data_IF_805315305429
#
_entry.id   IF_805315305429
#
_cell.length_a   1.000
_cell.length_b   1.000
_cell.length_c   1.000
_cell.angle_alpha   90.00
_cell.angle_beta   90.00
_cell.angle_gamma   90.00
#
_symmetry.space_group_name_H-M   'P 1'
#
loop_
_entity.id
_entity.type
_entity.pdbx_description
1 polymer ?
#
# COMPACT_ATOMS: atom_id res chain seq x y z
N UNK A 1 -36.78 -11.38 40.20
CA UNK A 1 -37.63 -12.69 39.61
C UNK A 1 -36.67 -12.58 37.41
N UNK A 2 -36.17 -13.03 37.53
CA UNK A 2 -35.23 -14.02 37.07
C UNK A 2 -35.56 -13.47 35.13
N UNK A 3 -34.46 -13.46 34.95
CA UNK A 3 -34.49 -14.08 33.01
C UNK A 3 -34.81 -15.16 33.26
N UNK A 4 -34.89 -15.68 31.91
CA UNK A 4 -33.95 -16.88 31.00
C UNK A 4 -33.74 -16.46 29.73
N UNK A 5 -32.51 -16.95 29.15
CA UNK A 5 -32.05 -17.38 28.24
C UNK A 5 -31.93 -16.77 26.51
N UNK A 6 -30.85 -16.02 26.21
CA UNK A 6 -30.40 -16.28 25.13
C UNK A 6 -29.02 -17.00 25.16
N UNK A 7 -29.18 -17.85 24.23
CA UNK A 7 -28.30 -19.37 24.10
C UNK A 7 -26.59 -19.02 24.93
N UNK A 8 -26.50 -20.69 25.84
CA UNK A 8 -25.13 -20.82 25.89
C UNK A 8 -24.22 -20.83 24.75
N UNK A 9 -24.74 -20.49 23.48
CA UNK A 9 -23.45 -20.26 22.28
C UNK A 9 -22.81 -19.34 21.93
N UNK A 10 -23.62 -18.09 22.57
CA UNK A 10 -23.09 -16.73 22.11
C UNK A 10 -22.68 -16.58 23.15
N UNK A 11 -22.35 -17.02 24.72
CA UNK A 11 -21.23 -16.72 25.52
C UNK A 11 -20.07 -17.80 25.32
N UNK A 12 -20.19 -18.86 25.18
CA UNK A 12 -19.08 -19.99 24.57
C UNK A 12 -18.53 -19.83 23.70
N UNK A 13 -18.81 -19.07 22.79
CA UNK A 13 -17.88 -18.28 21.35
C UNK A 13 -17.05 -17.32 21.89
N UNK A 14 -17.66 -16.13 22.54
CA UNK A 14 -16.92 -15.26 23.32
C UNK A 14 -15.39 -15.26 24.53
N UNK A 15 -16.29 -16.36 25.05
CA UNK A 15 -15.25 -17.42 26.00
C UNK A 15 -13.93 -17.82 25.17
N UNK A 16 -14.42 -18.77 24.09
CA UNK A 16 -13.13 -19.08 23.37
C UNK A 16 -12.56 -17.94 22.40
N UNK A 17 -12.75 -17.04 22.10
CA UNK A 17 -12.00 -16.10 21.27
C UNK A 17 -10.91 -15.57 22.51
N UNK A 18 -11.90 -15.49 24.21
CA UNK A 18 -10.46 -15.00 24.70
C UNK A 18 -9.57 -15.73 25.30
N UNK A 19 -9.88 -17.21 25.32
CA UNK A 19 -8.66 -17.93 26.22
C UNK A 19 -7.40 -18.69 25.07
N UNK A 20 -7.83 -18.37 23.96
CA UNK A 20 -6.84 -18.89 23.22
C UNK A 20 -5.60 -18.02 22.42
N UNK A 21 -5.26 -16.95 23.43
CA UNK A 21 -4.03 -16.30 23.26
C UNK A 21 -3.37 -15.87 24.35
N UNK A 22 -3.37 -16.90 24.90
CA UNK A 22 -1.79 -17.10 26.25
C UNK A 22 -1.60 -18.48 25.85
N UNK A 23 -0.15 -18.68 25.35
CA UNK A 23 1.25 -19.16 25.69
C UNK A 23 1.99 -19.52 24.04
N UNK A 24 2.95 -19.24 24.43
CA UNK A 24 4.22 -19.54 23.57
C UNK A 24 4.72 -20.40 23.68
N UNK A 25 5.19 -21.01 22.59
CA UNK A 25 5.68 -22.55 22.32
C UNK A 25 5.28 -24.02 22.72
N UNK A 26 5.31 -24.20 21.20
CA UNK A 26 5.72 -25.45 20.59
C UNK A 26 5.35 -25.54 18.86
N UNK A 27 6.63 -25.52 18.20
CA UNK A 27 7.36 -25.98 17.28
C UNK A 27 6.25 -26.67 16.16
N UNK A 28 6.38 -26.35 15.25
CA UNK A 28 6.74 -26.83 13.29
C UNK A 28 5.91 -27.99 13.56
N UNK A 29 4.68 -27.83 13.27
CA UNK A 29 3.79 -28.36 12.12
C UNK A 29 2.21 -28.12 12.25
N UNK A 30 1.98 -27.32 11.08
CA UNK A 30 0.92 -26.90 10.57
C UNK A 30 0.70 -25.80 9.72
N UNK A 31 0.93 -25.48 8.90
CA UNK A 31 0.94 -24.47 7.33
C UNK A 31 -0.69 -24.68 7.54
N UNK A 32 -1.47 -24.10 8.27
CA UNK A 32 -2.74 -23.41 8.20
C UNK A 32 -2.77 -22.81 5.92
N UNK A 33 -3.29 -23.64 5.62
CA UNK A 33 -3.37 -23.05 4.34
C UNK A 33 -4.72 -21.80 4.16
N UNK A 34 -3.97 -20.72 3.11
CA UNK A 34 -4.25 -19.53 3.44
C UNK A 34 -5.14 -19.92 2.16
N UNK A 35 -6.75 -19.43 2.08
CA UNK A 35 -7.71 -19.68 0.49
C UNK A 35 -6.91 -19.11 -0.27
N UNK A 36 -6.46 -19.84 -1.23
CA UNK A 36 -5.87 -19.78 -2.65
C UNK A 36 -7.21 -19.10 -3.56
N UNK A 37 -7.48 -17.29 -3.23
CA UNK A 37 -7.96 -16.95 -4.06
C UNK A 37 -8.01 -17.17 -5.65
N UNK A 38 -8.31 -17.71 -6.21
CA UNK A 38 -8.58 -17.79 -7.70
C UNK A 38 -8.67 -16.36 -8.45
N UNK A 39 -8.02 -15.53 -8.84
CA UNK A 39 -8.02 -14.73 -9.51
C UNK A 39 -8.91 -15.32 -11.26
N UNK A 40 -10.07 -13.92 -11.41
CA UNK A 40 -10.23 -13.90 -12.64
C UNK A 40 -9.18 -14.04 -13.47
N UNK A 41 -9.30 -14.72 -14.65
CA UNK A 41 -8.49 -15.16 -16.26
C UNK A 41 -7.69 -13.79 -16.18
N UNK A 42 -8.58 -12.72 -16.50
CA UNK A 42 -8.27 -11.45 -16.93
C UNK A 42 -7.13 -10.87 -15.88
N UNK A 43 -6.74 -11.13 -14.96
CA UNK A 43 -5.94 -11.02 -14.05
C UNK A 43 -5.05 -11.76 -13.23
N UNK A 44 -4.58 -12.94 -13.84
CA UNK A 44 -4.36 -13.60 -13.58
C UNK A 44 -2.51 -13.54 -14.63
N UNK A 45 -1.27 -13.49 -14.31
CA UNK A 45 0.08 -13.19 -14.27
C UNK A 45 0.24 -14.25 -15.47
N UNK A 46 0.40 -14.12 -16.84
CA UNK A 46 0.65 -15.02 -17.80
C UNK A 46 2.25 -15.46 -17.57
N UNK A 47 2.45 -16.61 -17.88
CA UNK A 47 3.86 -17.03 -18.15
C UNK A 47 5.06 -16.17 -18.42
N UNK A 48 5.91 -15.98 -18.11
CA UNK A 48 7.04 -14.69 -18.77
C UNK A 48 7.62 -15.57 -19.40
N UNK A 49 8.33 -15.14 -20.80
CA UNK A 49 9.46 -15.63 -21.31
C UNK A 49 10.42 -15.73 -20.67
N UNK A 50 11.29 -17.11 -20.62
CA UNK A 50 12.68 -16.97 -20.24
C UNK A 50 13.32 -16.06 -20.87
N UNK A 51 14.31 -15.38 -19.86
CA UNK A 51 15.18 -14.51 -20.64
C UNK A 51 16.22 -14.89 -19.40
N UNK A 52 17.60 -14.75 -20.37
CA UNK A 52 18.75 -15.47 -19.60
C UNK A 52 19.35 -13.76 -19.07
N UNK A 53 20.19 -14.43 -17.85
CA UNK A 53 20.34 -12.89 -17.00
C UNK A 53 21.37 -12.39 -17.79
N UNK A 54 22.56 -12.64 -19.44
CA UNK A 54 23.12 -11.59 -19.77
C UNK A 54 22.20 -10.83 -20.85
N UNK A 55 21.16 -11.38 -21.02
CA UNK A 55 20.08 -10.68 -21.89
C UNK A 55 19.27 -9.85 -21.78
N UNK A 56 19.24 -10.02 -20.31
CA UNK A 56 18.68 -9.08 -19.56
C UNK A 56 18.27 -7.40 -19.82
N UNK A 57 19.79 -7.14 -20.25
CA UNK A 57 20.17 -5.66 -20.15
C UNK A 57 19.70 -5.22 -22.27
N UNK A 58 19.14 -4.44 -22.05
CA UNK A 58 18.26 -3.80 -23.12
C UNK A 58 19.37 -3.71 -24.45
N UNK A 59 20.61 -3.65 -23.77
CA UNK A 59 21.87 -3.16 -24.67
C UNK A 59 22.46 -4.58 -25.26
N UNK A 60 22.10 -5.45 -24.35
CA UNK A 60 22.43 -7.09 -25.00
C UNK A 60 21.47 -7.63 -26.13
N UNK A 61 22.07 -7.70 -27.29
CA UNK A 61 21.05 -8.39 -28.68
C UNK A 61 20.68 -9.78 -28.02
N UNK A 62 18.97 -9.67 -28.38
CA UNK A 62 18.67 -10.67 -28.00
C UNK A 62 17.67 -10.69 -29.48
N UNK A 63 17.99 -11.04 -30.20
CA UNK A 63 17.29 -11.68 -31.73
C UNK A 63 16.23 -13.09 -31.12
N UNK A 64 15.07 -12.28 -31.81
CA UNK A 64 13.15 -13.07 -31.33
C UNK A 64 13.13 -12.61 -29.91
N UNK A 65 13.37 -12.12 -29.32
CA UNK A 65 12.99 -11.70 -28.21
C UNK A 65 11.08 -11.23 -28.25
N UNK A 66 10.28 -12.00 -28.00
CA UNK A 66 8.89 -12.05 -28.43
C UNK A 66 8.19 -12.29 -26.54
N UNK A 67 8.19 -11.10 -25.86
CA UNK A 67 7.70 -11.37 -24.56
C UNK A 67 5.98 -11.31 -24.73
N UNK A 68 5.73 -12.35 -23.54
CA UNK A 68 4.18 -12.77 -23.63
C UNK A 68 3.55 -11.20 -22.85
N UNK A 69 2.43 -11.02 -23.89
CA UNK A 69 1.53 -10.00 -23.73
C UNK A 69 0.78 -10.06 -22.33
N UNK A 70 0.85 -9.12 -21.50
CA UNK A 70 -0.26 -8.50 -20.18
C UNK A 70 -0.58 -7.35 -20.40
N UNK A 71 -1.63 -7.38 -20.07
CA UNK A 71 -2.50 -5.88 -20.48
C UNK A 71 -3.81 -6.39 -19.05
N UNK A 72 -3.76 -6.35 -18.10
CA UNK A 72 -5.40 -6.53 -17.00
C UNK A 72 -5.94 -5.40 -17.32
N UNK A 73 -7.17 -5.53 -17.04
CA UNK A 73 -8.37 -4.53 -16.97
C UNK A 73 -7.54 -3.56 -15.83
N UNK A 74 -8.38 -2.12 -16.32
CA UNK A 74 -7.94 -1.24 -15.08
C UNK A 74 -8.80 -1.44 -13.82
N UNK A 75 -7.86 -1.94 -12.23
CA UNK A 75 -7.99 -1.94 -11.48
C UNK A 75 -8.29 -0.30 -10.53
N UNK A 76 -7.59 0.42 -11.35
CA UNK A 76 -7.35 1.84 -10.06
C UNK A 76 -8.62 2.96 -10.72
N UNK A 77 -8.59 3.35 -9.59
CA UNK A 77 -9.86 4.87 -10.45
C UNK A 77 -9.45 5.55 -11.91
N UNK A 78 -8.26 5.18 -12.22
CA UNK A 78 -7.86 5.82 -13.45
C UNK A 78 -6.71 5.27 -13.93
N UNK A 79 -6.58 4.96 -15.49
CA UNK A 79 -5.38 3.71 -16.10
C UNK A 79 -5.10 4.46 -16.94
N UNK A 80 -4.03 4.42 -17.67
CA UNK A 80 -3.71 5.25 -19.13
C UNK A 80 -3.98 4.35 -20.09
N UNK A 81 -4.75 5.24 -21.22
CA UNK A 81 -5.14 4.60 -22.64
C UNK A 81 -3.85 4.06 -22.51
N UNK A 82 -4.38 3.37 -24.05
CA UNK A 82 -3.19 2.47 -25.03
C UNK A 82 -1.87 3.18 -25.23
N UNK A 83 -1.46 3.21 -25.86
CA UNK A 83 0.59 3.56 -25.37
C UNK A 83 0.17 4.68 -26.32
N UNK A 84 -0.20 4.34 -27.65
CA UNK A 84 -0.22 5.28 -29.23
C UNK A 84 -0.92 6.62 -28.45
N UNK A 85 -1.68 6.48 -27.36
CA UNK A 85 -2.17 7.90 -26.98
C UNK A 85 -1.71 8.53 -26.32
N UNK A 86 -0.60 8.32 -25.71
CA UNK A 86 0.48 9.10 -25.03
C UNK A 86 1.42 9.02 -25.93
N UNK A 87 1.64 11.05 -25.59
CA UNK A 87 2.38 11.94 -26.21
C UNK A 87 3.89 11.38 -25.38
N UNK A 88 4.73 10.81 -26.91
CA UNK A 88 6.36 10.51 -26.34
C UNK A 88 7.08 11.58 -25.30
N UNK A 89 6.65 12.87 -25.40
CA UNK A 89 7.16 13.99 -24.69
C UNK A 89 6.85 14.09 -23.27
N UNK A 90 6.03 12.93 -22.89
CA UNK A 90 5.11 13.12 -21.93
C UNK A 90 6.34 12.03 -20.83
N UNK A 91 6.85 11.18 -21.13
CA UNK A 91 7.99 10.23 -21.07
C UNK A 91 9.04 10.98 -19.87
N UNK A 92 9.69 10.43 -19.23
CA UNK A 92 10.85 11.47 -18.37
C UNK A 92 10.52 12.68 -17.64
N UNK A 93 9.04 13.19 -18.01
CA UNK A 93 8.72 14.68 -17.23
C UNK A 93 7.88 14.59 -16.02
N UNK A 94 7.96 15.75 -15.53
CA UNK A 94 7.10 15.92 -14.39
C UNK A 94 6.80 17.57 -14.89
N UNK A 95 5.42 17.57 -14.59
CA UNK A 95 4.58 18.88 -15.07
C UNK A 95 3.49 19.19 -13.79
N UNK A 96 3.35 20.41 -13.60
CA UNK A 96 2.36 20.87 -12.62
C UNK A 96 0.70 20.66 -13.64
N UNK A 97 0.86 20.62 -14.70
CA UNK A 97 0.03 20.57 -15.48
C UNK A 97 -0.78 19.04 -16.19
N UNK A 98 0.48 18.17 -15.82
CA UNK A 98 0.09 16.61 -16.30
C UNK A 98 -0.30 15.74 -14.78
N UNK A 99 -1.35 15.00 -15.40
CA UNK A 99 -2.05 14.80 -14.20
C UNK A 99 -1.23 13.55 -13.89
N UNK A 100 -0.10 12.65 -14.05
CA UNK A 100 0.64 11.46 -13.90
C UNK A 100 2.42 11.96 -14.18
N UNK A 101 3.10 11.85 -12.71
CA UNK A 101 4.62 11.85 -12.68
C UNK A 101 4.90 10.74 -13.49
N UNK A 102 5.73 11.19 -14.47
CA UNK A 102 6.57 10.17 -15.67
C UNK A 102 7.92 10.21 -15.13
N UNK A 103 8.78 10.14 -14.45
CA UNK A 103 10.02 10.45 -13.82
C UNK A 103 10.32 9.48 -12.98
N UNK A 104 11.22 9.10 -13.32
CA UNK A 104 12.24 7.63 -12.31
C UNK A 104 12.14 8.69 -11.00
N UNK A 105 12.14 8.03 -10.03
CA UNK A 105 12.84 8.40 -8.93
C UNK A 105 13.99 8.39 -8.57
N UNK A 106 14.50 9.58 -8.02
CA UNK A 106 16.21 10.16 -8.14
C UNK A 106 17.05 9.00 -6.96
N UNK A 107 17.27 8.00 -7.14
CA UNK A 107 18.26 7.41 -6.43
C UNK A 107 20.05 7.99 -6.32
N UNK A 108 20.89 7.44 -5.49
CA UNK A 108 22.38 8.07 -5.54
C UNK A 108 22.44 9.79 -5.61
N UNK A 109 21.55 10.38 -5.45
CA UNK A 109 21.50 12.05 -5.76
C UNK A 109 21.64 12.46 -7.21
N UNK A 110 21.71 11.47 -8.10
CA UNK A 110 21.44 11.90 -9.26
C UNK A 110 19.98 11.54 -10.05
N UNK A 111 19.73 12.47 -11.02
CA UNK A 111 18.42 11.74 -11.74
C UNK A 111 18.74 10.77 -12.40
N UNK A 112 17.36 9.83 -13.21
CA UNK A 112 17.57 8.78 -13.70
C UNK A 112 16.96 9.02 -14.61
N UNK A 113 16.73 8.74 -16.12
CA UNK A 113 16.19 8.35 -16.98
C UNK A 113 15.64 6.48 -17.62
N UNK A 114 14.90 6.30 -18.34
CA UNK A 114 14.42 5.26 -18.75
C UNK A 114 14.20 5.72 -20.53
N UNK A 115 14.64 4.52 -21.62
CA UNK A 115 14.30 4.47 -22.91
C UNK A 115 13.22 4.56 -23.03
N UNK A 116 12.64 4.94 -24.20
CA UNK A 116 11.49 5.14 -24.86
C UNK A 116 11.32 4.81 -26.07
N UNK A 117 11.26 3.66 -26.67
CA UNK A 117 11.27 2.74 -27.80
C UNK A 117 9.92 2.41 -28.29
N UNK A 118 9.83 2.78 -30.00
CA UNK A 118 8.63 2.84 -30.32
C UNK A 118 7.21 3.03 -30.03
N UNK A 119 7.58 4.41 -29.10
CA UNK A 119 6.72 4.91 -27.97
C UNK A 119 5.97 4.08 -26.76
N UNK A 120 6.95 2.99 -26.72
CA UNK A 120 6.70 2.05 -25.27
C UNK A 120 8.35 2.53 -24.20
N UNK A 121 7.97 2.77 -23.10
CA UNK A 121 9.11 3.11 -21.99
C UNK A 121 9.42 0.89 -21.84
N UNK A 122 11.05 1.34 -21.94
CA UNK A 122 11.74 -0.01 -21.31
C UNK A 122 12.10 0.19 -19.79
N UNK A 123 11.77 -0.66 -19.52
CA UNK A 123 12.14 -1.02 -17.99
C UNK A 123 13.11 -1.19 -17.90
N UNK A 124 14.20 -0.26 -16.55
CA UNK A 124 15.90 0.32 -16.69
C UNK A 124 16.22 -0.52 -15.74
N UNK A 125 15.38 -2.08 -15.66
CA UNK A 125 15.85 -3.17 -14.49
C UNK A 125 15.91 -3.76 -15.67
N UNK A 126 15.92 -3.81 -16.90
CA UNK A 126 15.80 -4.51 -17.73
C UNK A 126 14.81 -5.70 -18.77
N UNK A 127 14.63 -6.55 -19.29
CA UNK A 127 13.73 -7.40 -20.15
C UNK A 127 13.40 -8.35 -18.64
N UNK A 128 11.94 -8.69 -18.90
CA UNK A 128 11.25 -9.24 -17.81
C UNK A 128 10.40 -10.58 -18.47
N UNK A 129 10.57 -10.64 -19.63
CA UNK A 129 9.94 -11.49 -20.53
C UNK A 129 8.38 -11.59 -20.56
N UNK A 130 7.43 -10.20 -19.98
CA UNK A 130 6.65 -9.54 -19.98
C UNK A 130 6.33 -8.58 -20.96
N UNK A 131 5.74 -8.58 -21.98
CA UNK A 131 4.81 -6.95 -22.56
C UNK A 131 4.01 -6.56 -21.90
N UNK A 132 3.65 -5.37 -22.17
CA UNK A 132 2.13 -4.36 -21.93
C UNK A 132 2.29 -4.04 -20.06
N UNK A 133 1.05 -3.08 -19.59
CA UNK A 133 1.21 -2.56 -18.61
C UNK A 133 1.08 -3.78 -17.18
N UNK A 134 0.88 -4.71 -17.66
CA UNK A 134 0.70 -6.02 -16.51
C UNK A 134 -0.61 -5.51 -15.68
N UNK A 135 -0.77 -5.47 -14.10
CA UNK A 135 -1.83 -4.95 -13.66
C UNK A 135 -1.27 -3.48 -13.25
N UNK A 136 -0.44 -2.77 -13.75
CA UNK A 136 -0.56 -1.17 -13.64
C UNK A 136 -0.81 -0.17 -13.88
N UNK A 137 -1.53 0.72 -13.65
CA UNK A 137 -2.38 1.87 -14.13
C UNK A 137 -1.51 2.80 -14.88
N UNK A 138 -0.23 2.73 -15.00
CA UNK A 138 0.59 3.89 -15.76
C UNK A 138 1.65 2.70 -16.81
N UNK A 139 1.79 3.21 -18.12
CA UNK A 139 2.82 2.96 -18.25
C UNK A 139 4.06 3.32 -18.11
N UNK A 140 5.49 2.97 -17.97
CA UNK A 140 6.57 3.38 -17.51
C UNK A 140 6.52 3.20 -15.37
N UNK A 141 6.77 3.72 -15.05
CA UNK A 141 7.01 4.20 -13.49
C UNK A 141 5.52 4.32 -12.99
N UNK A 142 5.41 3.22 -12.06
CA UNK A 142 4.54 3.57 -11.29
C UNK A 142 4.81 3.63 -9.85
N UNK A 143 4.81 5.39 -9.09
CA UNK A 143 5.33 5.47 -7.99
C UNK A 143 4.54 4.61 -6.79
N UNK A 144 5.33 4.41 -5.96
CA UNK A 144 4.84 4.01 -4.55
C UNK A 144 5.16 4.14 -3.96
N UNK A 145 4.81 4.82 -2.57
CA UNK A 145 5.33 5.32 -1.46
C UNK A 145 4.97 4.63 -0.06
N UNK A 146 5.91 4.74 1.14
CA UNK A 146 5.87 4.19 2.08
C UNK A 146 6.18 5.23 3.19
N UNK A 147 5.58 5.54 4.19
CA UNK A 147 5.23 6.58 5.20
C UNK A 147 5.53 6.55 6.15
N UNK A 148 6.67 6.72 6.84
CA UNK A 148 6.54 6.63 8.50
C UNK A 148 6.58 7.82 9.45
N UNK A 149 5.59 8.05 10.33
CA UNK A 149 5.48 8.65 11.30
C UNK A 149 6.63 9.14 12.80
N UNK A 150 7.10 9.31 12.86
CA UNK A 150 8.32 9.89 14.01
C UNK A 150 8.04 11.04 14.48
N UNK A 151 7.97 10.72 16.02
CA UNK A 151 7.41 11.61 17.01
C UNK A 151 8.55 11.78 18.06
N UNK A 152 9.58 12.88 18.28
CA UNK A 152 10.43 13.00 19.58
C UNK A 152 9.95 13.85 20.89
N UNK A 153 9.77 13.15 22.13
CA UNK A 153 9.61 13.51 23.01
C UNK A 153 10.30 13.60 24.04
N UNK A 154 10.51 14.99 25.19
CA UNK A 154 11.30 14.96 25.95
C UNK A 154 10.83 14.04 27.31
N UNK A 155 11.76 13.25 27.42
CA UNK A 155 11.32 12.31 28.81
C UNK A 155 12.62 12.60 29.79
N UNK A 156 12.30 13.24 30.91
CA UNK A 156 13.15 13.68 32.00
C UNK A 156 14.43 14.47 31.48
N UNK A 157 15.75 14.27 31.10
CA UNK A 157 16.60 14.93 29.98
C UNK A 157 17.42 14.33 29.22
N UNK A 158 16.43 13.48 28.50
CA UNK A 158 16.29 12.72 27.46
C UNK A 158 15.74 12.81 26.44
N UNK A 159 15.82 12.91 24.86
CA UNK A 159 15.00 12.71 24.01
C UNK A 159 14.61 11.22 23.22
N UNK A 160 13.65 10.54 23.99
CA UNK A 160 13.15 9.54 23.01
C UNK A 160 12.47 9.58 21.59
N UNK A 161 12.36 8.73 20.68
CA UNK A 161 11.97 8.41 19.85
C UNK A 161 10.47 7.62 19.80
N UNK A 162 9.44 8.21 19.39
CA UNK A 162 8.34 7.11 19.06
C UNK A 162 8.44 7.11 17.96
N UNK A 163 7.36 5.84 17.31
CA UNK A 163 6.92 5.53 15.89
C UNK A 163 5.65 5.28 15.70
N UNK A 164 4.54 6.20 14.80
CA UNK A 164 3.21 5.34 14.60
C UNK A 164 3.00 4.12 14.23
N UNK A 165 3.05 2.88 15.43
CA UNK A 165 2.39 1.47 14.43
C UNK A 165 0.94 1.33 15.05
N UNK A 166 0.33 0.38 13.79
CA UNK A 166 -0.66 -0.54 13.87
C UNK A 166 -0.68 -1.40 15.46
N UNK A 167 -1.58 -0.86 16.57
CA UNK A 167 -1.43 -1.28 17.74
C UNK A 167 -0.45 -1.16 18.84
N UNK A 168 0.56 -0.70 18.11
CA UNK A 168 2.03 -0.49 18.85
C UNK A 168 3.09 -1.15 18.64
N UNK A 169 3.33 -1.62 17.76
CA UNK A 169 4.06 -2.99 17.85
C UNK A 169 5.46 -2.39 17.43
N UNK A 170 6.36 -3.27 17.69
CA UNK A 170 7.97 -3.13 17.32
C UNK A 170 8.23 -2.84 15.77
N UNK A 171 7.25 -3.93 15.31
CA UNK A 171 7.63 -4.24 13.77
C UNK A 171 7.22 -3.13 13.05
N UNK A 172 8.11 -2.60 12.42
CA UNK A 172 8.27 -2.18 11.14
C UNK A 172 7.06 -1.48 10.28
N UNK A 173 6.75 -3.29 9.92
CA UNK A 173 5.98 -3.21 8.58
C UNK A 173 4.43 -2.97 8.91
N UNK A 174 3.94 -2.93 10.61
CA UNK A 174 2.70 -2.25 10.51
C UNK A 174 3.08 -0.91 11.32
N UNK A 175 4.03 -0.08 10.77
CA UNK A 175 4.60 1.19 10.82
C UNK A 175 4.29 1.86 9.38
N UNK A 176 4.41 1.51 8.53
CA UNK A 176 4.08 2.03 7.14
C UNK A 176 3.02 1.79 6.80
N UNK A 177 2.67 3.51 6.45
CA UNK A 177 1.77 3.89 5.85
C UNK A 177 1.79 3.72 3.92
N UNK A 178 1.44 2.77 3.32
CA UNK A 178 1.84 2.83 1.93
C UNK A 178 0.75 2.70 0.46
N UNK A 179 1.20 2.88 -0.15
CA UNK A 179 0.69 2.70 -1.51
C UNK A 179 0.97 3.29 -2.99
N UNK A 180 0.05 3.26 -3.94
CA UNK A 180 0.31 4.08 -5.20
C UNK A 180 0.10 5.59 -5.17
N UNK A 181 0.84 6.14 -5.49
CA UNK A 181 0.52 7.78 -6.17
C UNK A 181 1.03 8.49 -7.15
N UNK A 182 -0.10 8.93 -7.71
CA UNK A 182 0.26 9.20 -9.52
C UNK A 182 1.73 10.74 -9.61
N UNK A 183 1.44 11.48 -8.87
CA UNK A 183 1.82 12.53 -7.55
C UNK A 183 2.39 12.57 -6.77
N UNK A 184 3.63 11.76 -6.41
CA UNK A 184 3.93 12.00 -5.09
C UNK A 184 4.44 13.39 -4.52
N UNK A 185 4.81 14.33 -5.49
CA UNK A 185 5.41 15.44 -4.67
C UNK A 185 4.49 16.56 -4.25
N UNK A 186 3.32 16.60 -4.99
CA UNK A 186 1.85 16.89 -4.78
C UNK A 186 0.88 16.06 -3.71
N UNK A 187 1.07 14.90 -4.22
CA UNK A 187 -0.05 14.06 -3.34
C UNK A 187 0.32 13.27 -2.55
N UNK A 188 1.20 13.79 -1.64
CA UNK A 188 2.51 12.70 -1.06
C UNK A 188 1.73 11.71 -0.33
N UNK A 189 0.07 11.81 0.39
CA UNK A 189 -0.50 10.90 1.26
C UNK A 189 -0.91 9.59 0.32
N UNK A 190 -0.61 8.39 0.19
CA UNK A 190 -1.88 7.24 -0.57
C UNK A 190 -3.30 7.82 -0.05
N UNK A 191 -4.15 7.36 -0.80
CA UNK A 191 -5.19 7.77 -0.92
C UNK A 191 -6.11 7.89 0.16
N UNK A 192 -5.83 6.26 1.10
CA UNK A 192 -6.82 6.43 2.04
C UNK A 192 -6.33 7.25 3.31
N UNK A 193 -4.70 6.95 3.77
CA UNK A 193 -4.72 7.82 4.24
C UNK A 193 -4.66 9.49 4.12
N UNK A 194 -4.23 10.29 2.66
CA UNK A 194 -4.98 11.13 2.41
C UNK A 194 -6.38 11.34 3.02
N UNK A 195 -7.22 10.85 2.98
CA UNK A 195 -8.52 11.37 3.14
C UNK A 195 -8.60 11.36 4.68
N UNK A 196 -8.45 10.41 5.27
CA UNK A 196 -8.27 10.23 6.50
C UNK A 196 -7.57 11.69 7.61
N UNK A 197 -6.14 11.99 7.07
CA UNK A 197 -5.44 13.27 7.22
C UNK A 197 -6.52 14.57 6.55
N UNK A 198 -7.07 14.54 5.45
CA UNK A 198 -8.00 15.84 5.17
C UNK A 198 -8.74 15.68 5.99
N UNK A 199 -9.99 14.99 6.32
CA UNK A 199 -11.07 15.11 7.09
C UNK A 199 -11.10 15.98 8.58
N UNK A 200 -9.86 14.81 9.52
CA UNK A 200 -9.47 15.15 10.49
C UNK A 200 -8.86 16.60 10.74
N UNK A 201 -7.69 17.00 9.46
CA UNK A 201 -7.54 18.39 9.57
C UNK A 201 -8.40 19.79 9.41
N UNK A 202 -9.50 19.05 8.44
CA UNK A 202 -10.77 19.71 8.00
C UNK A 202 -11.99 20.13 8.85
N UNK A 203 -12.09 19.04 9.63
CA UNK A 203 -13.20 19.04 10.93
C UNK A 203 -12.05 19.99 11.76
N UNK A 204 -10.69 20.27 12.20
CA UNK A 204 -10.41 20.80 13.29
C UNK A 204 -9.95 22.36 12.49
N UNK A 205 -9.93 22.43 11.66
CA UNK A 205 -9.64 23.92 11.08
C UNK A 205 -10.37 24.74 10.32
N UNK A 206 -11.44 24.08 9.85
CA UNK A 206 -12.54 24.10 8.84
C UNK A 206 -12.25 25.51 7.82
N UNK A 207 -11.29 24.90 7.09
CA UNK A 207 -10.33 25.67 6.31
C UNK A 207 -9.34 25.44 5.07
N UNK A 208 -10.24 25.08 4.16
CA UNK A 208 -9.89 24.05 2.96
C UNK A 208 -8.57 24.69 1.98
N UNK A 209 -8.45 25.83 2.52
CA UNK A 209 -6.94 26.61 1.64
C UNK A 209 -5.63 25.92 2.86
N UNK A 210 -5.94 26.54 3.86
CA UNK A 210 -4.82 26.11 5.15
C UNK A 210 -5.13 25.12 5.04
N UNK A 211 -5.77 24.15 4.83
CA UNK A 211 -5.37 22.42 4.76
C UNK A 211 -4.81 21.49 3.34
N UNK A 212 -5.04 22.17 2.36
CA UNK A 212 -4.05 22.03 1.35
C UNK A 212 -2.84 22.73 1.50
N UNK A 213 -2.74 23.87 2.25
CA UNK A 213 -1.48 24.11 1.81
C UNK A 213 -0.09 23.34 2.95
N UNK A 214 -0.93 22.92 4.37
CA UNK A 214 -0.65 21.83 5.62
C UNK A 214 -0.24 20.69 4.54
N UNK A 215 -1.44 20.13 3.52
CA UNK A 215 -0.50 18.52 3.47
C UNK A 215 0.36 18.91 2.15
N UNK A 216 0.48 19.98 1.43
CA UNK A 216 1.49 20.51 0.29
C UNK A 216 2.45 20.34 1.26
N UNK A 217 2.72 20.92 2.09
CA UNK A 217 4.34 21.36 2.87
C UNK A 217 4.71 20.04 3.41
N UNK A 218 3.85 19.02 3.73
CA UNK A 218 4.55 17.59 4.33
C UNK A 218 5.69 17.12 3.39
N UNK A 219 5.14 16.73 2.16
CA UNK A 219 6.36 16.23 1.20
C UNK A 219 7.83 17.15 1.17
N UNK A 220 7.85 18.35 1.50
CA UNK A 220 9.10 19.10 1.82
C UNK A 220 9.68 18.69 3.03
N UNK A 221 8.49 18.58 4.21
CA UNK A 221 8.91 18.64 5.54
C UNK A 221 9.24 17.12 6.15
N UNK A 222 9.32 15.81 4.90
CA UNK A 222 9.58 15.01 5.57
C UNK A 222 11.18 14.35 4.89
N UNK A 223 11.71 13.44 5.45
CA UNK A 223 13.05 13.26 4.55
C UNK A 223 13.18 11.82 4.34
N UNK A 224 13.34 12.14 3.14
CA UNK A 224 13.02 10.67 2.29
C UNK A 224 14.35 10.26 2.28
N UNK A 225 14.31 8.89 3.11
CA UNK A 225 15.67 7.68 3.20
C UNK A 225 16.09 6.91 2.13
N UNK A 226 14.87 6.54 1.10
CA UNK A 226 15.00 5.99 0.09
C UNK A 226 14.00 5.83 -1.13
N UNK A 227 14.89 5.55 -2.23
CA UNK A 227 13.95 5.83 -3.05
C UNK A 227 14.84 5.33 -4.59
N UNK A 228 13.91 4.63 -5.52
CA UNK A 228 14.46 4.33 -6.85
C UNK A 228 13.44 3.32 -7.34
N UNK A 229 13.90 1.92 -8.54
CA UNK A 229 12.67 0.68 -9.02
C UNK A 229 13.26 -0.02 -7.68
N UNK A 230 12.25 -0.77 -7.85
CA UNK A 230 11.92 -1.83 -6.99
C UNK A 230 11.63 -2.88 -7.96
N UNK A 231 12.40 -4.69 -7.38
CA UNK A 231 11.89 -5.58 -7.52
C UNK A 231 10.43 -5.95 -7.32
N UNK A 232 9.95 -6.33 -8.27
CA UNK A 232 8.46 -7.03 -8.12
C UNK A 232 8.12 -8.07 -9.48
N UNK A 233 7.35 -9.10 -8.88
CA UNK A 233 6.87 -9.92 -9.89
C UNK A 233 5.75 -9.44 -10.72
N UNK A 234 5.53 -8.22 -10.60
CA UNK A 234 4.12 -7.54 -11.50
C UNK A 234 5.46 -6.76 -12.83
N UNK A 235 6.85 -6.19 -12.20
CA UNK A 235 7.19 -5.58 -13.76
C UNK A 235 6.96 -6.45 -14.71
N UNK A 236 7.19 -5.56 -15.80
CA UNK A 236 6.95 -5.97 -17.47
C UNK A 236 8.23 -4.89 -17.81
N UNK A 237 8.10 -5.58 -19.10
CA UNK A 237 8.95 -4.60 -20.33
C UNK A 237 8.67 -2.63 -20.47
N UNK A 238 7.24 -2.74 -20.03
CA UNK A 238 6.41 -1.79 -20.12
C UNK A 238 6.17 -0.86 -19.25
N UNK A 239 5.75 -1.44 -17.62
CA UNK A 239 5.42 -0.85 -16.63
C UNK A 239 6.28 -1.39 -15.42
N UNK A 240 6.73 -0.46 -14.68
CA UNK A 240 7.36 -1.04 -13.35
C UNK A 240 7.03 -0.22 -12.16
N UNK A 241 7.32 -0.71 -10.48
CA UNK A 241 7.13 -0.09 -9.83
C UNK A 241 8.66 0.79 -9.56
N UNK A 242 8.27 2.26 -9.39
CA UNK A 242 9.78 3.06 -8.90
C UNK A 242 8.65 3.47 -7.12
N UNK A 243 9.36 2.68 -6.34
CA UNK A 243 9.30 3.38 -4.24
C UNK A 243 10.03 4.46 -4.01
N UNK A 244 9.36 4.77 -3.06
CA UNK A 244 10.03 6.10 -1.79
C UNK A 244 9.88 5.61 -0.58
N UNK A 245 10.78 5.51 0.05
CA UNK A 245 10.61 5.59 1.78
C UNK A 245 10.85 6.95 2.21
N UNK A 246 9.16 6.97 2.90
CA UNK A 246 10.03 8.76 3.64
C UNK A 246 9.87 8.47 5.02
N UNK A 247 10.39 9.23 6.29
CA UNK A 247 10.17 9.27 7.14
C UNK A 247 9.40 11.21 7.49
N UNK A 248 8.63 11.23 8.13
CA UNK A 248 7.79 11.96 8.04
C UNK A 248 8.02 12.40 9.94
N UNK A 249 8.92 13.40 10.47
CA UNK A 249 9.01 14.22 11.51
C UNK A 249 8.05 14.85 11.82
N UNK A 250 7.52 14.63 13.10
CA UNK A 250 6.23 15.42 13.37
C UNK A 250 6.91 16.56 14.03
N UNK A 251 8.02 16.93 14.22
CA UNK A 251 8.76 18.38 14.62
C UNK A 251 8.42 19.05 13.91
N UNK A 252 8.32 19.10 12.35
CA UNK A 252 8.32 19.94 11.36
C UNK A 252 6.98 19.69 10.89
N UNK A 253 6.08 18.42 11.02
CA UNK A 253 4.79 18.56 10.83
C UNK A 253 3.64 18.31 11.30
N UNK A 254 3.78 19.28 12.61
CA UNK A 254 2.97 19.65 14.00
C UNK A 254 1.51 19.52 13.47
N UNK A 255 1.06 19.92 12.63
CA UNK A 255 -0.39 20.14 12.41
C UNK A 255 -1.06 18.63 11.89
N UNK A 256 0.18 17.88 11.07
CA UNK A 256 -0.13 16.69 11.02
C UNK A 256 -0.43 15.71 11.99
N UNK A 257 0.46 15.49 13.15
CA UNK A 257 0.58 14.36 14.03
C UNK A 257 -0.30 14.48 15.09
N UNK A 258 -0.66 15.97 15.36
CA UNK A 258 -0.99 16.71 16.62
C UNK A 258 -2.94 16.42 15.82
N UNK A 259 -3.23 17.06 14.82
CA UNK A 259 -4.89 17.15 14.37
C UNK A 259 -5.04 15.97 13.54
N UNK A 260 -3.85 15.63 12.31
CA UNK A 260 -4.32 14.81 11.18
C UNK A 260 -4.57 13.24 11.20
N UNK A 261 -3.79 12.61 12.44
CA UNK A 261 -3.90 11.37 12.54
C UNK A 261 -4.96 10.93 13.50
N UNK A 262 -5.81 11.77 13.80
CA UNK A 262 -6.97 11.04 15.08
C UNK A 262 -7.75 9.99 14.24
N UNK A 263 -7.93 9.74 13.05
CA UNK A 263 -8.98 8.53 12.63
C UNK A 263 -8.43 6.89 12.75
N UNK A 264 -6.56 7.38 12.13
CA UNK A 264 -5.90 6.28 12.04
C UNK A 264 -5.52 5.76 13.38
N UNK A 265 -5.66 6.70 14.42
CA UNK A 265 -5.61 6.61 16.25
C UNK A 265 -6.55 5.63 16.48
N UNK A 266 -7.83 6.36 16.40
CA UNK A 266 -8.84 5.90 17.06
C UNK A 266 -9.53 4.92 16.38
N UNK A 267 -10.01 5.06 14.88
CA UNK A 267 -10.87 4.10 14.08
C UNK A 267 -9.65 2.48 13.23
N UNK A 268 -8.50 3.11 13.26
CA UNK A 268 -7.60 1.96 12.72
C UNK A 268 -6.62 1.25 13.64
N UNK A 269 -6.50 1.95 14.84
CA UNK A 269 -6.00 0.87 16.13
C UNK A 269 -4.37 1.68 15.97
N UNK A 270 -3.93 2.60 15.21
CA UNK A 270 -2.48 2.98 15.38
C UNK A 270 -2.15 3.97 16.66
N UNK A 271 -1.13 3.88 17.16
CA UNK A 271 -0.78 4.20 18.66
C UNK A 271 1.27 4.48 18.43
N UNK A 272 1.21 5.68 19.16
CA UNK A 272 2.46 5.77 19.54
C UNK A 272 3.92 5.09 20.40
N UNK A 273 4.46 4.07 19.67
CA UNK A 273 5.07 3.44 20.74
C UNK A 273 6.67 3.40 20.89
N UNK A 274 7.76 3.53 21.65
CA UNK A 274 8.65 3.75 21.65
C UNK A 274 9.34 2.94 21.00
N UNK A 275 10.84 3.84 20.17
CA UNK A 275 11.29 3.32 18.84
C UNK A 275 12.78 3.26 19.13
N UNK A 276 13.08 2.18 19.89
CA UNK A 276 14.72 1.82 20.12
C UNK A 276 15.38 1.81 18.31
N UNK A 277 15.55 2.78 18.11
CA UNK A 277 16.23 2.98 16.43
C UNK A 277 17.59 2.01 16.74
N UNK A 278 17.86 2.16 17.64
CA UNK A 278 19.38 1.24 17.68
C UNK A 278 19.03 -0.22 17.57
N UNK A 279 18.44 -0.50 18.34
CA UNK A 279 17.88 -1.76 18.21
C UNK A 279 17.62 -2.58 17.18
N UNK A 280 16.16 -1.47 16.40
CA UNK A 280 15.77 -2.23 15.44
C UNK A 280 16.89 -2.12 14.29
N UNK A 281 17.66 -1.18 14.36
CA UNK A 281 18.53 -1.36 13.62
C UNK A 281 19.61 -2.29 13.73
N UNK A 282 19.65 -3.06 14.72
CA UNK A 282 20.83 -3.85 14.94
C UNK A 282 19.96 -5.41 14.36
N UNK A 283 18.80 -4.94 15.10
CA UNK A 283 17.64 -6.37 14.48
C UNK A 283 17.89 -6.47 12.90
N UNK A 284 17.44 -5.45 12.31
CA UNK A 284 17.17 -5.36 10.28
C UNK A 284 18.76 -5.99 10.23
N UNK A 285 19.76 -5.73 10.55
CA UNK A 285 20.89 -5.70 9.91
C UNK A 285 21.64 -7.30 9.90
N UNK A 286 20.94 -7.55 11.54
CA UNK A 286 20.92 -9.34 11.07
C UNK A 286 20.41 -9.92 10.13
N UNK A 287 18.72 -9.52 10.19
CA UNK A 287 17.72 -10.33 9.50
C UNK A 287 18.18 -9.96 7.88
N UNK A 288 19.15 -8.90 7.40
CA UNK A 288 19.43 -8.49 5.80
C UNK A 288 20.50 -9.42 5.61
N UNK A 289 21.23 -9.48 6.77
CA UNK A 289 22.35 -10.92 6.73
C UNK A 289 22.27 -12.55 6.45
N UNK A 290 20.74 -13.03 6.95
CA UNK A 290 20.42 -14.09 6.92
C UNK A 290 19.78 -14.61 5.79
N UNK A 291 18.92 -13.20 4.38
CA UNK A 291 18.29 -13.18 3.78
C UNK A 291 19.12 -14.42 2.51
N UNK A 292 18.80 -14.51 1.82
CA UNK A 292 19.77 -15.37 0.60
C UNK A 292 20.22 -14.53 -0.08
N UNK A 293 20.89 -13.03 0.20
CA UNK A 293 21.58 -12.68 -0.20
C UNK A 293 23.05 -12.57 -0.69
N UNK A 294 23.50 -13.44 0.26
CA UNK A 294 24.81 -14.14 0.14
C UNK A 294 25.01 -15.10 -1.24
N UNK A 295 24.36 -15.26 -1.80
CA UNK A 295 23.89 -15.95 -3.09
C UNK A 295 24.35 -15.16 -4.27
N UNK A 296 25.07 -15.47 -5.24
CA UNK A 296 25.36 -14.13 -6.22
C UNK A 296 24.83 -13.84 -7.26
N UNK A 297 23.60 -14.61 -7.32
CA UNK A 297 22.36 -14.72 -8.51
C UNK A 297 21.48 -13.75 -7.40
N UNK A 298 21.21 -13.96 -6.86
CA UNK A 298 20.50 -13.28 -6.35
C UNK A 298 20.55 -11.52 -6.14
N UNK A 299 22.36 -11.54 -5.85
CA UNK A 299 22.89 -10.23 -5.21
C UNK A 299 23.11 -9.58 -6.85
N UNK A 300 23.09 -10.35 -7.95
CA UNK A 300 23.45 -10.11 -9.39
C UNK A 300 21.92 -9.51 -9.98
N UNK A 301 20.57 -10.40 -9.57
CA UNK A 301 19.65 -9.78 -10.03
C UNK A 301 18.92 -8.37 -9.27
N UNK A 302 19.45 -8.30 -8.12
CA UNK A 302 19.06 -6.83 -7.33
C UNK A 302 19.88 -6.32 -7.66
N UNK A 303 21.04 -5.64 -8.17
CA UNK A 303 21.61 -4.74 -8.79
C UNK A 303 21.28 -3.64 -10.10
N UNK A 304 20.37 -4.46 -10.84
CA UNK A 304 19.81 -3.90 -11.89
C UNK A 304 18.78 -2.44 -11.42
N UNK A 305 18.40 -2.83 -9.97
CA UNK A 305 17.48 -2.14 -9.05
C UNK A 305 18.01 -0.64 -8.24
N UNK A 306 17.62 0.06 -8.73
CA UNK A 306 18.15 1.43 -8.45
C UNK A 306 17.95 1.60 -6.78
N UNK A 307 16.64 1.37 -5.98
CA UNK A 307 16.01 1.20 -5.24
C UNK A 307 17.54 0.73 -4.25
N UNK A 308 18.62 -0.12 -4.70
CA UNK A 308 19.69 -0.65 -4.15
C UNK A 308 21.02 -0.11 -4.49
N UNK A 309 20.71 1.18 -4.94
CA UNK A 309 21.94 1.90 -5.38
C UNK A 309 22.66 2.86 -3.79
N UNK A 310 23.66 2.92 -3.45
CA UNK A 310 24.43 3.58 -2.72
C UNK A 310 23.75 4.86 -2.22
N UNK A 311 22.44 5.22 -1.05
CA UNK A 311 21.87 6.36 -1.26
C UNK A 311 22.63 7.22 -0.15
N UNK A 312 21.68 8.67 -0.40
CA UNK A 312 22.61 9.98 0.22
C UNK A 312 22.48 9.85 2.31
N UNK A 313 21.32 8.70 2.53
CA UNK A 313 21.07 8.42 3.97
C UNK A 313 21.61 6.72 4.18
N UNK A 314 22.79 6.52 4.24
CA UNK A 314 23.53 5.16 4.12
C UNK A 314 22.96 4.14 5.15
N UNK A 315 22.73 5.37 6.77
CA UNK A 315 22.76 4.32 8.02
C UNK A 315 20.87 4.10 8.05
N UNK A 316 20.34 4.64 7.67
CA UNK A 316 19.23 4.29 7.89
C UNK A 316 18.49 2.66 6.42
N UNK A 317 19.08 2.61 5.96
CA UNK A 317 18.81 1.92 4.98
C UNK A 317 18.75 0.68 4.85
N UNK A 318 19.74 -0.28 6.08
CA UNK A 318 19.24 -1.38 6.34
C UNK A 318 17.82 -1.69 7.12
N UNK A 319 17.61 -0.62 8.12
CA UNK A 319 16.27 -0.80 8.41
C UNK A 319 15.14 -0.96 7.68
N UNK A 320 14.98 -0.40 7.05
CA UNK A 320 14.26 -0.07 5.85
C UNK A 320 14.01 -1.13 4.73
N UNK A 321 15.64 -2.06 4.53
CA UNK A 321 15.53 -3.26 3.33
C UNK A 321 15.37 -4.46 4.36
N UNK A 322 14.95 -4.50 5.86
CA UNK A 322 15.11 -5.93 6.68
C UNK A 322 14.07 -7.10 5.03
N UNK A 323 14.19 -7.75 6.06
CA UNK A 323 13.65 -9.22 5.12
C UNK A 323 11.89 -8.93 5.25
N UNK A 324 11.24 -8.24 5.90
CA UNK A 324 10.10 -7.92 5.04
C UNK A 324 9.79 -6.66 3.82
N UNK A 325 11.21 -6.02 4.30
CA UNK A 325 11.40 -4.82 3.16
C UNK A 325 11.26 -6.13 1.53
N UNK A 326 12.30 -6.81 1.84
CA UNK A 326 12.29 -7.11 0.55
C UNK A 326 11.48 -8.58 0.39
N UNK A 327 10.70 -9.02 1.61
CA UNK A 327 9.65 -9.80 1.21
C UNK A 327 8.44 -9.34 0.91
N UNK A 328 7.84 -7.87 1.24
CA UNK A 328 6.83 -7.45 1.60
C UNK A 328 6.95 -6.48 -0.11
N UNK A 329 7.79 -6.48 -0.53
CA UNK A 329 8.27 -5.15 -2.14
C UNK A 329 8.12 -6.83 -2.83
N UNK A 330 7.48 -8.17 -2.61
CA UNK A 330 7.64 -9.21 -3.64
C UNK A 330 6.02 -9.35 -3.02
N UNK A 331 5.70 -8.90 -2.50
CA UNK A 331 4.00 -9.33 -1.97
C UNK A 331 3.29 -8.51 -2.89
N UNK A 332 3.44 -7.65 -3.40
CA UNK A 332 2.61 -6.82 -4.41
C UNK A 332 1.38 -7.69 -5.10
N UNK A 333 0.75 -8.22 -4.88
CA UNK A 333 -0.64 -9.72 -5.19
C UNK A 333 -1.52 -9.10 -4.72
N UNK A 334 -1.21 -8.45 -3.19
CA UNK A 334 -2.36 -9.00 -1.91
C UNK A 334 -3.35 -7.78 -1.56
N UNK A 335 -2.34 -5.75 -1.74
CA UNK A 335 -2.86 -4.95 -0.61
C UNK A 335 -4.08 -3.87 -2.24
N UNK A 336 -4.12 -4.49 -3.48
CA UNK A 336 -5.30 -4.14 -4.13
C UNK A 336 -6.82 -5.07 -3.81
N UNK A 337 -6.34 -5.96 -2.94
CA UNK A 337 -7.35 -6.66 -2.33
C UNK A 337 -8.19 -6.73 -1.16
N UNK A 338 -8.65 -5.38 -1.03
CA UNK A 338 -9.35 -4.78 0.20
C UNK A 338 -10.23 -4.08 0.04
N UNK A 339 -9.94 -2.73 -1.19
CA UNK A 339 -10.78 -1.49 -1.49
C UNK A 339 -11.60 -1.40 -2.28
N UNK A 340 -12.00 -2.38 -3.16
CA UNK A 340 -12.83 -2.85 -4.05
C UNK A 340 -13.40 -4.35 -3.81
N UNK A 341 -13.13 -4.82 -3.61
CA UNK A 341 -14.10 -6.04 -3.09
C UNK A 341 -15.15 -5.25 -1.76
N UNK A 342 -14.44 -5.00 -0.99
CA UNK A 342 -15.58 -4.01 0.23
C UNK A 342 -16.83 -3.55 -0.45
N UNK A 343 -16.25 -1.98 -1.47
CA UNK A 343 -17.61 -2.10 -2.13
C UNK A 343 -18.43 -2.57 -2.85
N UNK A 344 -17.81 -3.61 -3.95
CA UNK A 344 -18.96 -4.35 -4.41
C UNK A 344 -19.57 -5.26 -3.71
N UNK A 345 -19.45 -5.93 -2.49
CA UNK A 345 -19.74 -6.70 -1.92
C UNK A 345 -20.93 -5.39 -0.70
N UNK A 346 -20.55 -4.56 -0.18
CA UNK A 346 -21.48 -3.70 0.03
C UNK A 346 -22.72 -3.49 -0.38
N UNK A 347 -22.42 -3.00 -1.49
CA UNK A 347 -23.56 -2.74 -2.74
C UNK A 347 -24.50 -3.64 -2.84
N UNK A 348 -23.74 -5.02 -3.19
CA UNK A 348 -24.60 -6.41 -3.53
C UNK A 348 -25.71 -6.57 -2.21
N UNK A 349 -24.49 -6.80 -1.13
CA UNK A 349 -25.73 -7.14 0.13
C UNK A 349 -26.61 -5.82 0.17
N UNK A 350 -26.31 -5.05 0.51
CA UNK A 350 -27.13 -3.84 0.50
C UNK A 350 -28.95 -3.66 -0.24
N UNK A 351 -28.18 -4.13 -1.64
CA UNK A 351 -29.30 -3.93 -2.31
C UNK A 351 -29.86 -5.58 -2.57
N UNK A 352 -29.51 -6.69 -2.16
CA UNK A 352 -29.99 -7.70 -1.62
C UNK A 352 -30.85 -8.08 -0.77
N UNK A 353 -31.04 -7.55 0.04
CA UNK A 353 -31.20 -7.45 1.70
C UNK A 353 -32.54 -6.11 1.38
N UNK A 354 -32.20 -5.23 0.72
CA UNK A 354 -33.10 -4.29 0.95
C UNK A 354 -33.99 -4.86 -0.32
N UNK A 355 -33.77 -5.47 -1.10
CA UNK A 355 -35.14 -6.41 -1.83
C UNK A 355 -35.89 -7.17 -1.34
N UNK A 356 -35.16 -7.93 -0.50
CA UNK A 356 -35.84 -9.49 0.31
C UNK A 356 -36.77 -8.34 1.81
N UNK A 357 -36.05 -7.09 2.64
CA UNK A 357 -36.79 -6.81 3.55
C UNK A 357 -37.83 -6.01 3.11
N UNK A 358 -37.96 -5.42 2.30
CA UNK A 358 -38.96 -4.09 1.84
C UNK A 358 -40.37 -4.69 1.75
N UNK A 359 -40.51 -5.97 0.98
CA UNK A 359 -42.11 -6.51 1.02
C UNK A 359 -42.65 -6.91 2.35
N UNK A 360 -41.51 -7.40 2.98
CA UNK A 360 -41.81 -7.65 4.94
C UNK A 360 -42.04 -6.33 5.08
N UNK A 361 -41.49 -5.25 5.49
CA UNK A 361 -41.28 -4.26 5.89
C UNK A 361 -42.70 -3.26 5.56
N UNK A 362 -43.48 -3.57 4.54
CA UNK A 362 -44.61 -2.99 3.74
C UNK A 362 -45.64 -4.03 4.26
N UNK A 363 -45.82 -5.06 4.06
CA UNK A 363 -47.08 -6.17 4.92
C UNK A 363 -46.77 -5.86 6.58
N UNK A 364 -45.84 -5.36 7.10
CA UNK A 364 -45.79 -5.58 8.52
C UNK A 364 -46.44 -4.01 8.61
N UNK A 365 -45.99 -3.26 8.43
CA UNK A 365 -46.53 -1.45 8.17
C UNK A 365 -48.14 -2.18 7.57
N UNK A 366 -48.62 -2.89 6.84
CA UNK A 366 -50.15 -3.13 6.30
C UNK A 366 -50.68 -3.28 7.49
N UNK A 367 -49.99 -4.45 8.32
CA UNK A 367 -51.01 -5.36 9.42
C UNK A 367 -51.14 -4.50 10.56
N UNK A 368 -49.71 -3.46 10.47
CA UNK A 368 -50.30 -2.42 11.99
C UNK A 368 -51.17 -1.37 11.62
N UNK A 369 -51.27 -1.38 10.26
CA UNK A 369 -52.34 -0.46 9.87
C UNK A 369 -53.87 -1.10 10.09
N UNK A 370 -54.26 -1.95 9.35
CA UNK A 370 -54.97 -3.27 9.73
C UNK A 370 -55.43 -3.13 11.00
N UNK A 371 -54.85 -3.76 11.50
CA UNK A 371 -54.67 -3.20 13.53
C UNK A 371 -55.09 -2.45 13.98
N UNK A 372 -54.58 -0.79 13.82
CA UNK A 372 -54.82 0.07 14.11
C UNK A 372 -56.74 0.64 13.28
N UNK A 373 -56.63 0.62 12.40
CA UNK A 373 -58.08 0.26 11.53
C UNK A 373 -59.37 -0.16 12.17
N UNK A 374 -59.16 -1.36 12.44
CA UNK A 374 -60.41 -2.30 13.38
C UNK A 374 -60.39 -1.96 14.74
N UNK A 375 -59.17 -1.43 15.60
CA UNK A 375 -59.07 -0.98 16.77
C UNK A 375 -60.18 0.49 17.19
N UNK A 376 -60.05 1.13 15.63
CA UNK A 376 -60.99 2.43 15.59
C UNK A 376 -62.33 2.21 15.49
N UNK A 377 -63.04 1.12 14.35
CA UNK A 377 -64.06 0.80 13.86
C UNK A 377 -64.59 -0.12 15.88
N UNK A 378 -63.93 -0.55 16.60
CA UNK A 378 -64.94 -1.13 17.56
C UNK A 378 -64.44 -0.25 18.56
N UNK A 379 -64.46 1.20 18.32
CA UNK A 379 -64.92 2.23 19.10
C UNK A 379 -66.34 2.83 18.17
#
# INVERSE_FOLDING_TARGET
MDTPFASFATWALFLLQTIFNTNANEVQHNIKVVPVVILPPSLERPEPVAVHELEKNWTTDFPGYSPTPWNAPCLAKSCDPQIQSIPKNEFNKRSSNMPVDRKRVRCCCTDHYYTVKDGYPLNPSGRTGLSGRGLFPRWGPNHYVKLLFVKQEKVGKEVEQFLLSLNGTENLDNAYFEGFVDKPKQEFFPVDLREAIRHDLLTHFKDEEKVAKIMKKAFKRSVRVMGGSLPSHMNTDHAWVEGQVHMVPCEKNEEICKYGLTTVQTKQGYKWFFWDRKSTMKKTRLVAKTLPADDDDTKYELTGYSIFCRGCYPDMRPAMLGAAGIWSLTAIVITVRYSIISLWLATLVSGAVGLILLPFAVLIAALVLYDFMERLRMK
#
